data_IF_451235667782
#
_entry.id   IF_451235667782
#
_cell.length_a   1.000
_cell.length_b   1.000
_cell.length_c   1.000
_cell.angle_alpha   90.00
_cell.angle_beta   90.00
_cell.angle_gamma   90.00
#
_symmetry.space_group_name_H-M   'P 1'
#
loop_
_entity.id
_entity.type
_entity.pdbx_description
1 polymer ?
#
# COMPACT_ATOMS: atom_id res chain seq x y z
N UNK A 1 -23.32 -10.52 -40.30
CA UNK A 1 -21.74 -11.04 -39.76
C UNK A 1 -21.51 -10.24 -39.00
N UNK A 2 -21.36 -9.78 -37.44
CA UNK A 2 -20.98 -8.98 -36.78
C UNK A 2 -19.36 -9.41 -36.34
N UNK A 3 -18.70 -8.51 -36.30
CA UNK A 3 -17.74 -9.04 -35.98
C UNK A 3 -17.27 -8.53 -34.84
N UNK A 4 -17.10 -9.70 -34.14
CA UNK A 4 -16.70 -9.68 -32.25
C UNK A 4 -15.42 -8.58 -32.49
N UNK A 5 -15.42 -7.28 -31.98
CA UNK A 5 -14.65 -6.51 -31.31
C UNK A 5 -13.69 -7.39 -30.02
N UNK A 6 -12.53 -7.80 -30.58
CA UNK A 6 -11.98 -8.90 -29.81
C UNK A 6 -11.00 -8.51 -28.36
N UNK A 7 -10.72 -6.84 -28.63
CA UNK A 7 -9.93 -6.16 -27.97
C UNK A 7 -10.70 -5.30 -27.62
N UNK A 8 -11.38 -4.57 -25.87
CA UNK A 8 -11.78 -3.44 -25.81
C UNK A 8 -10.38 -2.67 -25.37
N UNK A 9 -10.98 -1.33 -25.47
CA UNK A 9 -10.07 -0.57 -25.65
C UNK A 9 -9.82 -0.28 -23.91
N UNK A 10 -8.75 0.56 -23.36
CA UNK A 10 -8.49 0.83 -21.62
C UNK A 10 -9.87 1.45 -21.21
N UNK A 11 -10.58 1.13 -20.12
CA UNK A 11 -11.74 2.30 -19.63
C UNK A 11 -11.37 3.33 -19.35
N UNK A 12 -10.06 3.78 -19.10
CA UNK A 12 -9.51 4.74 -18.36
C UNK A 12 -9.26 5.34 -19.70
N UNK A 13 -8.18 5.41 -19.90
CA UNK A 13 -7.35 6.05 -21.35
C UNK A 13 -8.04 5.98 -22.46
N UNK A 14 -9.09 5.24 -22.66
CA UNK A 14 -9.81 4.81 -24.12
C UNK A 14 -8.81 4.91 -25.21
N UNK A 15 -7.47 5.07 -25.19
CA UNK A 15 -7.05 5.21 -26.45
C UNK A 15 -6.01 4.23 -27.08
N UNK A 16 -5.78 2.68 -25.74
CA UNK A 16 -4.82 1.74 -26.25
C UNK A 16 -5.97 0.32 -25.91
N UNK A 17 -5.51 -0.83 -26.31
CA UNK A 17 -6.42 -1.52 -26.05
C UNK A 17 -5.83 -1.84 -25.02
N UNK A 18 -6.97 -2.70 -23.99
CA UNK A 18 -6.82 -3.22 -22.75
C UNK A 18 -5.93 -4.49 -22.72
N UNK A 19 -4.59 -4.37 -21.88
CA UNK A 19 -3.62 -5.73 -21.91
C UNK A 19 -2.87 -5.09 -20.77
N UNK A 20 -2.78 -6.29 -20.05
CA UNK A 20 -1.86 -6.27 -18.68
C UNK A 20 -1.01 -5.16 -18.95
N UNK A 21 0.03 -5.39 -19.66
CA UNK A 21 1.35 -4.32 -19.96
C UNK A 21 0.75 -3.24 -19.93
N UNK A 22 -0.53 -2.30 -20.43
CA UNK A 22 -1.21 -1.26 -20.72
C UNK A 22 -1.80 -0.73 -19.62
N UNK A 23 -2.34 -1.68 -18.38
CA UNK A 23 -2.57 -1.37 -17.63
C UNK A 23 -1.56 -0.91 -16.85
N UNK A 24 -0.53 -1.44 -16.82
CA UNK A 24 0.73 -1.30 -15.59
C UNK A 24 1.89 -0.27 -16.36
N UNK A 25 2.04 -0.52 -17.31
CA UNK A 25 3.52 0.41 -18.35
C UNK A 25 2.89 1.57 -19.33
N UNK A 26 1.79 1.68 -19.91
CA UNK A 26 1.43 2.62 -21.33
C UNK A 26 0.42 3.23 -20.78
N UNK A 27 -0.79 2.90 -19.78
CA UNK A 27 -1.55 3.72 -19.48
C UNK A 27 -1.41 5.17 -18.88
N UNK A 28 -1.97 6.42 -19.52
CA UNK A 28 -1.92 7.54 -18.90
C UNK A 28 -1.82 7.59 -17.37
N UNK A 29 -3.33 7.42 -16.45
CA UNK A 29 -3.05 7.74 -15.28
C UNK A 29 -1.71 6.81 -14.92
N UNK A 30 -1.75 5.65 -15.41
CA UNK A 30 -0.21 4.53 -14.26
C UNK A 30 0.88 5.50 -14.97
N UNK A 31 1.25 6.42 -15.44
CA UNK A 31 2.75 7.18 -16.00
C UNK A 31 2.08 8.32 -14.86
N UNK A 32 1.30 9.08 -15.05
CA UNK A 32 1.10 10.06 -13.89
C UNK A 32 1.25 9.80 -12.91
N UNK A 33 0.60 8.36 -12.13
CA UNK A 33 1.13 8.01 -10.93
C UNK A 33 2.40 7.71 -10.61
N UNK A 34 3.03 7.02 -11.45
CA UNK A 34 4.58 6.41 -11.16
C UNK A 34 5.17 7.63 -11.29
N UNK A 35 4.84 8.57 -12.34
CA UNK A 35 5.51 10.10 -12.24
C UNK A 35 5.36 10.40 -10.77
N UNK A 36 4.39 11.01 -9.89
CA UNK A 36 4.04 11.76 -8.81
C UNK A 36 5.03 10.75 -7.68
N UNK A 37 4.99 9.31 -7.96
CA UNK A 37 5.64 8.62 -6.76
C UNK A 37 7.55 8.38 -7.05
N UNK A 38 7.96 9.20 -8.27
CA UNK A 38 9.11 8.78 -8.55
C UNK A 38 9.55 7.49 -8.84
N UNK A 39 9.04 7.15 -9.49
CA UNK A 39 9.18 5.12 -10.08
C UNK A 39 9.19 5.64 -10.91
N UNK A 40 10.23 5.21 -11.30
CA UNK A 40 10.78 5.44 -13.19
C UNK A 40 10.84 3.75 -13.06
N UNK A 41 10.24 3.33 -14.55
CA UNK A 41 10.53 1.61 -15.36
C UNK A 41 11.68 1.71 -15.70
N UNK A 42 12.21 0.93 -16.02
CA UNK A 42 13.79 0.38 -17.02
C UNK A 42 12.85 0.69 -18.47
N UNK A 43 13.58 1.77 -19.48
CA UNK A 43 13.30 1.86 -21.04
C UNK A 43 14.30 0.59 -21.37
N UNK A 44 15.06 -0.49 -20.86
CA UNK A 44 15.82 -1.39 -21.41
C UNK A 44 15.10 -2.48 -21.45
N UNK A 45 13.84 -2.71 -20.74
CA UNK A 45 13.07 -3.89 -20.66
C UNK A 45 12.28 -3.89 -21.87
N UNK A 46 12.87 -4.50 -22.77
CA UNK A 46 12.32 -5.38 -24.03
C UNK A 46 11.22 -6.44 -23.75
N UNK A 47 11.37 -6.75 -22.88
CA UNK A 47 10.29 -8.35 -22.51
C UNK A 47 9.42 -8.19 -22.90
N UNK A 48 8.26 -9.04 -23.61
CA UNK A 48 6.72 -8.45 -23.56
C UNK A 48 6.15 -9.47 -23.39
N UNK A 49 6.43 -10.70 -22.39
CA UNK A 49 5.92 -11.20 -21.45
C UNK A 49 6.17 -10.70 -19.76
N UNK A 50 5.00 -9.96 -19.83
CA UNK A 50 4.71 -9.15 -18.70
C UNK A 50 5.22 -10.45 -17.05
N UNK A 51 4.92 -11.21 -16.83
CA UNK A 51 5.72 -11.27 -15.43
C UNK A 51 7.45 -11.73 -15.85
N UNK A 52 7.88 -11.89 -16.60
CA UNK A 52 9.31 -12.08 -16.55
C UNK A 52 9.70 -10.70 -17.13
N UNK A 53 9.00 -9.88 -17.26
CA UNK A 53 9.37 -8.11 -17.32
C UNK A 53 8.81 -8.03 -16.16
N UNK A 54 7.98 -8.20 -15.20
CA UNK A 54 7.30 -7.53 -13.84
C UNK A 54 9.02 -8.53 -12.81
N UNK A 55 9.24 -9.27 -13.03
CA UNK A 55 10.16 -9.65 -12.38
C UNK A 55 11.58 -9.52 -12.43
N UNK A 56 11.84 -8.78 -13.42
CA UNK A 56 13.21 -7.85 -13.93
C UNK A 56 12.95 -6.58 -13.03
N UNK A 57 11.64 -6.08 -13.62
CA UNK A 57 11.54 -4.58 -13.25
C UNK A 57 12.15 -4.38 -11.38
N UNK A 58 11.02 -5.13 -10.87
CA UNK A 58 10.89 -5.16 -9.55
C UNK A 58 12.59 -5.98 -9.16
N UNK A 59 13.04 -6.69 -9.59
CA UNK A 59 14.81 -7.38 -9.07
C UNK A 59 15.43 -6.31 -9.14
N UNK A 60 15.54 -5.35 -10.31
CA UNK A 60 16.49 -4.45 -10.38
C UNK A 60 16.43 -2.93 -9.29
N UNK A 61 15.26 -3.03 -8.44
CA UNK A 61 15.24 -2.10 -7.37
C UNK A 61 15.51 -2.57 -5.87
N UNK A 62 15.63 -1.10 -5.28
CA UNK A 62 15.94 -1.11 -3.94
C UNK A 62 14.81 -1.85 -3.22
N UNK A 63 14.99 -2.19 -1.94
CA UNK A 63 13.52 -2.57 -1.22
C UNK A 63 12.90 -1.63 -1.12
N UNK A 64 12.81 -0.27 -0.96
CA UNK A 64 12.04 0.73 -0.29
C UNK A 64 11.30 0.85 -2.16
N UNK A 65 12.42 1.10 -2.74
CA UNK A 65 11.80 0.95 -4.16
C UNK A 65 11.03 -0.02 -4.93
N UNK A 66 11.14 -1.18 -4.26
CA UNK A 66 10.24 -2.55 -4.59
C UNK A 66 8.94 -2.11 -3.89
N UNK A 67 9.26 -2.21 -2.65
CA UNK A 67 7.90 -2.20 -1.96
C UNK A 67 6.69 -0.98 -2.53
N UNK A 68 7.36 0.22 -2.34
CA UNK A 68 6.60 1.46 -3.64
C UNK A 68 5.77 0.91 -5.19
N UNK A 69 6.60 0.40 -5.26
CA UNK A 69 6.61 0.39 -7.00
C UNK A 69 5.19 -0.81 -6.87
N UNK A 70 5.64 -2.15 -5.79
CA UNK A 70 4.93 -2.99 -5.74
C UNK A 70 3.10 -2.52 -5.16
N UNK A 71 3.33 -1.54 -4.46
CA UNK A 71 2.24 -1.08 -3.61
C UNK A 71 1.40 -0.27 -4.97
N UNK A 72 2.33 0.67 -5.67
CA UNK A 72 1.63 1.27 -6.42
C UNK A 72 0.84 0.65 -7.45
N UNK A 73 1.12 -0.51 -7.89
CA UNK A 73 0.65 -1.17 -9.06
C UNK A 73 -0.59 -2.13 -8.37
N UNK A 74 -0.73 -2.62 -7.55
CA UNK A 74 -1.77 -2.73 -6.88
C UNK A 74 -2.62 -1.78 -6.26
N UNK A 75 -2.33 -0.49 -5.75
CA UNK A 75 -3.39 0.74 -5.83
C UNK A 75 -3.74 0.90 -7.36
N UNK A 76 -3.50 0.92 -8.35
CA UNK A 76 -3.96 1.29 -9.63
C UNK A 76 -4.56 0.36 -9.93
N UNK A 77 -4.09 -1.09 -9.76
CA UNK A 77 -5.38 -2.03 -10.27
C UNK A 77 -6.52 -2.20 -9.09
N UNK A 78 -6.74 -1.31 -8.07
CA UNK A 78 -7.65 -1.20 -7.20
C UNK A 78 -8.58 -0.45 -7.90
N UNK A 79 -8.11 1.07 -8.22
CA UNK A 79 -8.29 2.54 -8.52
C UNK A 79 -9.06 1.89 -9.96
N UNK A 80 -8.69 1.15 -10.75
CA UNK A 80 -9.74 0.99 -12.09
C UNK A 80 -10.57 -0.06 -11.60
N UNK A 81 -10.52 -0.81 -10.55
CA UNK A 81 -11.50 -1.72 -10.56
C UNK A 81 -12.71 -0.79 -10.28
N UNK A 82 -11.96 -0.03 -9.02
CA UNK A 82 -13.32 0.66 -8.46
C UNK A 82 -14.06 1.44 -9.71
N UNK A 83 -13.31 2.45 -10.55
CA UNK A 83 -13.86 2.68 -11.52
C UNK A 83 -14.92 2.36 -12.58
N UNK A 84 -14.33 0.98 -12.84
CA UNK A 84 -15.42 -0.22 -13.42
C UNK A 84 -16.61 -0.78 -12.72
N UNK A 85 -16.63 -1.16 -11.66
CA UNK A 85 -17.86 -1.46 -10.64
C UNK A 85 -18.24 -0.28 -10.32
N UNK A 86 -18.04 0.90 -9.34
CA UNK A 86 -18.37 1.87 -8.92
C UNK A 86 -18.60 2.83 -9.72
N UNK A 87 -18.02 2.92 -10.94
CA UNK A 87 -17.87 4.46 -12.10
C UNK A 87 -16.89 5.65 -11.12
N UNK A 88 -16.51 5.34 -10.14
CA UNK A 88 -15.28 6.54 -9.19
C UNK A 88 -13.92 6.12 -9.66
N UNK A 89 -13.97 7.50 -10.58
CA UNK A 89 -12.19 7.53 -10.81
C UNK A 89 -11.50 8.53 -10.11
N UNK A 90 -10.44 7.90 -9.48
CA UNK A 90 -9.79 8.10 -8.64
C UNK A 90 -8.60 9.39 -9.57
N UNK A 91 -8.22 10.39 -9.03
CA UNK A 91 -7.00 11.42 -9.82
C UNK A 91 -5.24 10.59 -8.75
N UNK A 92 -4.92 10.64 -9.83
CA UNK A 92 -3.21 10.43 -9.54
C UNK A 92 -2.67 10.65 -8.58
N UNK A 93 -3.05 11.85 -7.91
CA UNK A 93 -2.54 12.35 -6.71
C UNK A 93 -2.96 11.92 -5.60
N UNK A 94 -4.54 11.35 -5.16
CA UNK A 94 -4.94 10.57 -4.69
C UNK A 94 -3.99 9.04 -4.14
N UNK A 95 -4.17 8.20 -5.27
CA UNK A 95 -3.28 7.34 -5.54
C UNK A 95 -2.30 7.19 -5.33
N UNK A 96 -1.50 8.40 -5.21
CA UNK A 96 0.23 8.57 -4.96
C UNK A 96 0.22 8.40 -3.56
N UNK A 97 -1.09 9.58 -3.49
CA UNK A 97 -0.86 10.50 -1.87
C UNK A 97 -1.14 8.93 -1.18
N UNK A 98 -2.13 8.35 -1.55
CA UNK A 98 -2.20 6.75 -0.43
C UNK A 98 -1.06 5.70 -0.47
N UNK A 99 -1.05 5.64 -2.05
CA UNK A 99 0.59 4.47 -1.60
C UNK A 99 1.77 5.21 -1.08
N UNK A 100 2.07 6.39 -0.62
CA UNK A 100 3.06 7.30 0.13
C UNK A 100 2.17 6.76 1.65
N UNK A 101 1.61 7.25 1.92
CA UNK A 101 0.61 6.44 3.27
C UNK A 101 0.82 4.96 3.32
N UNK A 102 0.52 4.84 2.53
CA UNK A 102 0.40 2.55 2.87
C UNK A 102 1.69 2.14 3.16
N UNK A 103 2.74 3.24 2.39
CA UNK A 103 4.41 2.47 2.44
C UNK A 103 4.97 3.05 3.33
N UNK A 104 4.96 4.29 4.38
CA UNK A 104 5.23 4.11 5.29
C UNK A 104 4.51 3.78 6.61
N UNK A 105 2.92 3.44 6.69
CA UNK A 105 2.47 2.38 7.52
C UNK A 105 3.19 1.11 7.75
N UNK A 106 3.22 0.29 6.46
CA UNK A 106 4.40 -0.64 6.06
C UNK A 106 6.00 -0.80 7.14
N UNK A 107 6.50 0.45 6.71
CA UNK A 107 7.73 0.42 7.26
C UNK A 107 7.70 0.68 8.91
N UNK A 108 6.47 1.54 9.58
CA UNK A 108 6.17 1.57 10.81
C UNK A 108 5.88 0.08 11.07
N UNK A 109 5.01 -0.91 10.76
CA UNK A 109 5.05 -1.73 11.17
C UNK A 109 6.01 -3.04 11.65
N UNK A 110 7.11 -2.98 10.21
CA UNK A 110 8.27 -3.96 10.64
C UNK A 110 8.98 -3.38 11.89
N UNK A 111 9.11 -2.91 12.06
CA UNK A 111 9.89 -1.92 13.14
C UNK A 111 9.04 -2.65 14.51
N UNK A 112 8.21 -2.74 14.31
CA UNK A 112 6.89 -3.05 15.75
C UNK A 112 7.11 -4.69 15.37
N UNK A 113 7.37 -5.81 14.52
CA UNK A 113 7.60 -6.67 14.70
C UNK A 113 8.50 -7.30 14.92
N UNK A 114 9.66 -6.78 14.46
CA UNK A 114 10.82 -6.42 14.93
C UNK A 114 11.10 -6.25 16.49
N UNK A 115 10.61 -5.74 17.05
CA UNK A 115 10.52 -5.21 18.71
C UNK A 115 9.67 -6.92 19.40
N UNK A 116 8.25 -6.57 19.18
CA UNK A 116 7.41 -8.18 19.31
C UNK A 116 8.10 -8.85 19.44
N UNK A 117 9.10 -9.60 17.97
CA UNK A 117 9.92 -10.78 18.19
C UNK A 117 11.31 -10.88 18.98
N UNK A 118 11.63 -10.18 19.33
CA UNK A 118 12.28 -9.66 20.94
C UNK A 118 11.92 -9.92 21.91
N UNK A 119 10.99 -9.68 22.24
CA UNK A 119 9.99 -9.65 23.36
C UNK A 119 8.92 -10.80 23.81
N UNK A 120 8.76 -12.13 22.73
CA UNK A 120 8.33 -13.40 22.76
C UNK A 120 8.93 -14.31 24.43
N UNK A 121 10.08 -13.96 24.79
CA UNK A 121 9.90 -15.06 26.05
C UNK A 121 9.90 -14.34 27.43
N UNK A 122 9.27 -12.79 27.25
CA UNK A 122 9.09 -12.06 28.41
C UNK A 122 7.26 -12.19 28.46
N UNK A 123 7.07 -13.20 29.68
CA UNK A 123 5.62 -13.59 30.36
C UNK A 123 5.18 -12.03 30.76
N UNK A 124 4.45 -11.43 30.12
CA UNK A 124 4.45 -10.17 30.81
C UNK A 124 3.86 -10.21 32.36
N UNK A 125 4.35 -9.38 33.14
CA UNK A 125 4.36 -9.34 34.44
C UNK A 125 4.24 -8.14 34.78
N UNK A 126 3.71 -6.53 34.94
CA UNK A 126 3.88 -6.03 34.35
C UNK A 126 3.96 -5.49 36.24
N UNK A 127 5.36 -5.33 36.52
CA UNK A 127 5.66 -4.26 37.87
C UNK A 127 5.09 -2.92 38.19
N UNK A 128 5.25 -2.98 39.45
CA UNK A 128 4.70 -1.23 39.96
C UNK A 128 5.46 -0.38 38.86
N UNK A 129 5.11 1.04 38.56
CA UNK A 129 6.37 2.16 38.25
C UNK A 129 7.30 2.70 39.87
N UNK A 130 8.56 2.54 39.61
CA UNK A 130 9.03 3.60 40.85
C UNK A 130 9.22 4.63 40.89
N UNK A 131 9.23 4.93 42.21
CA UNK A 131 9.24 6.67 42.59
C UNK A 131 7.83 7.40 41.90
N UNK A 132 8.12 8.11 41.35
CA UNK A 132 7.45 9.35 40.81
C UNK A 132 7.32 9.24 39.22
N UNK A 133 7.33 7.34 38.66
CA UNK A 133 7.28 7.52 37.24
C UNK A 133 5.63 6.82 37.12
N UNK A 134 4.62 7.32 35.76
CA UNK A 134 3.90 6.75 35.72
C UNK A 134 4.04 5.86 34.70
N UNK A 135 3.21 4.56 34.21
CA UNK A 135 2.85 3.69 33.55
C UNK A 135 1.56 3.59 32.66
N UNK A 136 1.89 4.50 31.67
CA UNK A 136 0.80 4.29 30.71
C UNK A 136 0.52 2.99 30.08
N UNK A 137 -0.82 2.30 30.12
CA UNK A 137 -1.19 1.42 28.87
C UNK A 137 -2.38 1.63 27.94
N UNK A 138 -2.21 1.12 26.79
CA UNK A 138 -3.14 2.00 25.83
C UNK A 138 -3.47 0.51 24.79
N UNK A 139 -4.97 0.86 24.36
CA UNK A 139 -5.32 -0.12 24.02
C UNK A 139 -6.39 0.48 22.45
N UNK A 140 -6.25 -0.21 21.42
CA UNK A 140 -7.12 0.78 20.38
C UNK A 140 -7.63 -0.70 19.00
N UNK A 141 -9.08 -0.15 19.01
CA UNK A 141 -9.96 -1.18 18.57
C UNK A 141 -10.25 0.02 17.08
N UNK A 142 -10.50 -1.28 15.84
CA UNK A 142 -11.30 -0.32 14.86
C UNK A 142 -12.09 -1.14 14.08
N UNK A 143 -13.31 -0.71 13.93
CA UNK A 143 -14.56 -0.65 13.67
C UNK A 143 -14.63 -0.76 11.87
N UNK A 144 -14.18 -1.65 11.49
CA UNK A 144 -14.27 -1.42 9.57
C UNK A 144 -15.64 -0.72 9.34
N UNK A 145 -16.95 -1.37 9.77
CA UNK A 145 -18.08 -1.06 9.20
C UNK A 145 -18.14 0.46 9.20
N UNK A 146 -17.88 0.96 10.63
CA UNK A 146 -18.29 2.87 10.58
C UNK A 146 -17.46 3.39 10.55
N UNK A 147 -16.45 2.82 10.30
CA UNK A 147 -14.77 3.89 9.58
C UNK A 147 -14.38 4.58 10.78
N UNK A 148 -14.46 3.55 12.41
CA UNK A 148 -14.52 4.13 13.65
C UNK A 148 -13.33 3.50 14.27
N UNK A 149 -12.25 4.10 14.69
CA UNK A 149 -11.34 3.69 15.55
C UNK A 149 -11.59 4.68 16.76
N UNK A 150 -11.14 3.54 18.19
CA UNK A 150 -11.37 3.78 19.45
C UNK A 150 -10.55 3.54 20.34
N UNK A 151 -9.87 4.21 20.87
CA UNK A 151 -8.47 4.09 21.92
C UNK A 151 -8.74 3.99 23.27
N UNK A 152 -8.51 3.17 24.13
CA UNK A 152 -7.82 3.64 25.40
C UNK A 152 -6.89 3.46 26.12
N UNK A 153 -6.57 4.36 26.78
CA UNK A 153 -5.66 4.66 27.85
C UNK A 153 -5.79 4.83 29.23
N UNK A 154 -4.91 3.90 29.98
CA UNK A 154 -4.91 4.25 31.30
C UNK A 154 -3.21 3.93 32.18
N UNK A 155 -3.29 5.45 32.93
CA UNK A 155 -2.40 5.79 33.31
C UNK A 155 -2.12 5.59 34.73
N UNK A 156 -1.09 4.78 34.98
CA UNK A 156 -1.20 4.49 36.89
C UNK A 156 0.03 4.76 37.60
N UNK A 157 0.05 5.38 38.54
CA UNK A 157 0.97 5.67 39.05
C UNK A 157 1.94 4.35 39.86
N UNK A 158 2.50 4.25 40.88
CA UNK A 158 3.48 2.96 41.49
C UNK A 158 1.94 2.84 42.37
N UNK A 159 1.52 3.76 43.38
CA UNK A 159 -0.07 3.16 44.03
C UNK A 159 -0.88 2.33 43.44
N UNK A 160 -0.99 2.56 42.08
CA UNK A 160 -2.22 2.01 40.89
C UNK A 160 -3.20 2.98 40.65
N UNK A 161 -3.24 4.35 41.22
CA UNK A 161 -3.95 5.70 40.51
C UNK A 161 -3.93 5.97 39.31
#
# INVERSE_FOLDING_TARGET
>A
MRRLRTKANCPICKEEDETVAHRFRYCKLTKQVLQELEVTLSNRNTENDWNKWLVTELGNKSSQLYVTTAVAFWAIWFSRNKFIHEGILSKAQEIASFVRNYTIEISQTEGITEFLQRNKNDTWRPRPPEGDQVKANFDASFQKLLKRATGGVIIRNNEGL
#
